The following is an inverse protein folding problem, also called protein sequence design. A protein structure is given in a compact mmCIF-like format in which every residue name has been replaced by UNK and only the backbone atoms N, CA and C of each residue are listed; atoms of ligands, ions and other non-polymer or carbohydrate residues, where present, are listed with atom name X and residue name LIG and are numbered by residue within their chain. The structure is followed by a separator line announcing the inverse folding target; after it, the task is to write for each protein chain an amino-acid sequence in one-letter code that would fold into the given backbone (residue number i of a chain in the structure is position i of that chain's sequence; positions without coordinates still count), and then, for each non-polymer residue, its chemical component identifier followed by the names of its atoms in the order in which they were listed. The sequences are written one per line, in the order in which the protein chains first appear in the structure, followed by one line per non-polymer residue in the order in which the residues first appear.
data_IF_237381407907
#
_entry.id   IF_237381407907
#
_cell.length_a   1.000
_cell.length_b   1.000
_cell.length_c   1.000
_cell.angle_alpha   90.00
_cell.angle_beta   90.00
_cell.angle_gamma   90.00
#
_symmetry.space_group_name_H-M   'P 1'
#
loop_
_entity.id
_entity.type
_entity.pdbx_description
1 polymer ?
#
# COMPACT_ATOMS: atom_id res chain seq x y z
N UNK A 1 -6.78 12.96 -5.87
CA UNK A 1 -6.36 13.92 -6.57
C UNK A 1 -5.74 14.36 -7.81
N UNK A 2 -5.72 14.65 -9.30
CA UNK A 2 -5.32 14.65 -10.45
C UNK A 2 -4.58 16.01 -10.42
N UNK A 3 -3.04 16.24 -10.99
CA UNK A 3 -2.21 17.14 -10.85
C UNK A 3 -1.71 16.76 -12.32
N UNK A 4 -1.68 18.13 -13.04
CA UNK A 4 -0.46 17.95 -14.36
C UNK A 4 0.68 18.79 -13.85
N UNK A 5 1.36 18.86 -12.66
CA UNK A 5 2.96 18.88 -12.43
C UNK A 5 2.91 17.58 -11.24
N UNK A 6 4.40 17.23 -10.93
CA UNK A 6 4.63 16.90 -9.29
C UNK A 6 4.17 17.78 -8.51
N UNK A 7 3.74 17.38 -7.42
CA UNK A 7 3.48 18.30 -6.41
C UNK A 7 4.96 18.54 -5.39
N UNK A 8 4.96 19.68 -4.75
CA UNK A 8 5.99 20.01 -3.95
C UNK A 8 5.27 19.09 -2.48
N UNK A 9 6.35 19.46 -1.65
CA UNK A 9 5.80 18.83 -0.28
C UNK A 9 5.08 19.31 0.51
N UNK A 10 5.50 20.90 0.29
CA UNK A 10 4.34 21.75 1.03
C UNK A 10 3.30 21.53 0.80
N UNK A 11 2.70 21.31 -0.71
CA UNK A 11 1.04 21.10 -0.94
C UNK A 11 0.77 19.94 -1.03
N UNK A 12 1.68 18.60 -0.98
CA UNK A 12 1.16 17.57 -0.17
C UNK A 12 1.11 17.10 1.10
N UNK A 13 1.55 18.27 1.82
CA UNK A 13 1.07 18.04 3.28
C UNK A 13 0.08 18.77 3.55
N UNK A 14 -0.32 20.10 3.11
CA UNK A 14 -1.60 20.73 3.09
C UNK A 14 -2.74 19.90 2.59
N UNK A 15 -2.45 18.98 1.51
CA UNK A 15 -3.02 18.44 1.06
C UNK A 15 -4.04 17.02 2.05
N UNK A 16 -2.79 16.31 2.80
CA UNK A 16 -2.89 15.66 3.48
C UNK A 16 -3.80 16.02 4.00
N UNK A 17 -3.21 17.22 5.51
CA UNK A 17 -4.19 17.61 6.45
C UNK A 17 -5.27 17.48 6.16
N UNK A 18 -5.58 18.25 5.23
CA UNK A 18 -6.98 18.59 4.87
C UNK A 18 -7.97 17.47 4.53
N UNK A 19 -7.58 16.27 3.89
CA UNK A 19 -7.54 14.83 4.11
C UNK A 19 -7.95 14.28 5.42
N UNK A 20 -7.04 14.53 6.31
CA UNK A 20 -7.10 14.08 7.26
C UNK A 20 -8.03 14.01 8.40
N UNK A 21 -9.49 15.21 8.23
CA UNK A 21 -10.33 15.37 9.03
C UNK A 21 -11.65 14.20 8.49
N UNK A 22 -11.48 13.31 7.08
CA UNK A 22 -12.74 12.65 6.62
C UNK A 22 -12.35 11.48 7.22
N UNK A 23 -13.92 10.58 6.84
CA UNK A 23 -13.79 9.55 6.93
C UNK A 23 -13.43 8.44 5.95
N UNK A 24 -12.75 7.40 6.35
CA UNK A 24 -12.55 6.61 4.63
C UNK A 24 -13.71 6.56 3.31
N UNK A 25 -13.57 6.04 2.61
CA UNK A 25 -14.53 6.24 1.15
C UNK A 25 -15.54 4.83 1.78
N UNK A 26 -15.38 4.14 2.56
CA UNK A 26 -15.71 2.68 2.84
C UNK A 26 -16.17 2.07 3.92
N UNK A 27 -16.92 1.13 4.31
CA UNK A 27 -18.05 0.92 5.53
C UNK A 27 -16.62 -0.01 6.34
N UNK A 28 -16.35 -1.10 5.61
CA UNK A 28 -14.97 -2.28 6.20
C UNK A 28 -13.80 -2.18 6.50
N UNK A 29 -14.22 -0.98 7.08
CA UNK A 29 -12.80 -0.81 7.72
C UNK A 29 -11.84 -2.11 8.63
N UNK A 30 -11.11 -1.98 8.06
CA UNK A 30 -10.02 -3.87 8.89
C UNK A 30 -10.19 -4.97 8.25
N UNK A 31 -11.22 -4.82 6.64
CA UNK A 31 -11.78 -6.35 6.93
C UNK A 31 -10.76 -7.12 5.52
N UNK A 32 -9.50 -6.20 6.02
CA UNK A 32 -8.38 -7.02 4.86
C UNK A 32 -7.70 -8.10 6.06
N UNK A 33 -7.53 -7.91 7.26
CA UNK A 33 -7.32 -8.60 8.71
C UNK A 33 -8.44 -10.25 8.76
N UNK A 34 -9.23 -10.01 8.02
CA UNK A 34 -10.51 -10.53 8.32
C UNK A 34 -10.65 -11.98 6.85
N UNK A 35 -11.48 -11.41 6.09
CA UNK A 35 -12.28 -11.38 4.52
C UNK A 35 -12.67 -10.49 3.70
N UNK A 36 -12.19 -10.68 2.55
CA UNK A 36 -12.64 -9.46 1.38
C UNK A 36 -14.31 -9.62 1.49
N UNK A 37 -14.98 -8.29 1.88
CA UNK A 37 -16.63 -8.24 2.14
C UNK A 37 -16.72 -8.55 0.02
N UNK A 38 -18.69 -8.58 -0.04
CA UNK A 38 -18.90 -8.95 -1.26
C UNK A 38 -18.93 -7.60 -2.07
N UNK A 39 -18.89 -7.71 -3.40
CA UNK A 39 -18.93 -6.02 -3.98
C UNK A 39 -17.50 -5.52 -4.25
N UNK A 40 -16.56 -5.85 -3.85
CA UNK A 40 -14.90 -5.52 -3.85
C UNK A 40 -14.67 -6.77 -4.96
N UNK A 41 -13.46 -5.92 -5.87
CA UNK A 41 -12.29 -6.75 -6.28
C UNK A 41 -10.97 -7.07 -5.27
N UNK A 42 -11.13 -8.13 -5.06
CA UNK A 42 -9.84 -8.79 -4.46
C UNK A 42 -8.59 -8.97 -5.66
N UNK A 43 -7.59 -8.05 -4.95
CA UNK A 43 -6.22 -8.42 -5.63
C UNK A 43 -5.28 -9.02 -4.59
N UNK A 44 -4.38 -9.83 -4.59
CA UNK A 44 -3.56 -10.54 -3.55
C UNK A 44 -2.05 -10.46 -4.73
N UNK A 45 -1.09 -10.47 -3.78
CA UNK A 45 0.38 -10.49 -4.66
C UNK A 45 0.96 -11.17 -3.34
N UNK A 46 2.00 -12.31 -3.79
CA UNK A 46 2.44 -13.01 -2.92
C UNK A 46 3.81 -13.45 -3.14
N UNK A 47 4.84 -12.94 -2.96
CA UNK A 47 6.64 -13.54 -3.38
C UNK A 47 7.25 -14.00 -1.92
N UNK A 48 8.54 -14.64 -1.96
CA UNK A 48 9.36 -15.69 -1.04
C UNK A 48 10.56 -14.27 -1.64
N UNK A 49 10.74 -13.79 -0.74
CA UNK A 49 11.83 -12.67 0.06
C UNK A 49 13.30 -13.29 -0.06
N UNK A 50 13.04 -14.78 0.82
CA UNK A 50 14.51 -15.61 1.06
C UNK A 50 14.21 -16.40 2.40
N UNK A 51 15.09 -16.18 3.30
CA UNK A 51 14.87 -17.45 4.52
C UNK A 51 15.21 -16.73 5.52
N UNK A 52 14.90 -17.37 6.61
CA UNK A 52 15.51 -16.79 8.20
C UNK A 52 15.36 -15.15 8.33
N UNK A 53 15.77 -14.85 10.26
CA UNK A 53 15.41 -13.51 10.72
C UNK A 53 15.92 -12.39 10.37
N UNK A 54 16.99 -12.86 9.68
CA UNK A 54 18.05 -11.37 8.92
C UNK A 54 17.07 -11.02 7.77
N UNK A 55 16.27 -12.14 6.89
CA UNK A 55 15.85 -11.46 5.86
C UNK A 55 14.08 -10.79 6.22
N UNK A 56 13.90 -11.55 7.43
CA UNK A 56 12.73 -10.93 7.84
C UNK A 56 12.81 -9.64 8.55
N UNK A 57 13.51 -9.54 9.22
CA UNK A 57 14.13 -8.03 9.64
C UNK A 57 14.92 -6.71 8.54
N UNK A 58 15.24 -7.52 7.43
CA UNK A 58 15.32 -6.39 6.00
C UNK A 58 14.18 -5.95 5.64
N UNK A 59 13.32 -7.01 5.37
CA UNK A 59 11.82 -6.70 4.88
C UNK A 59 11.11 -6.24 5.86
N UNK A 60 11.05 -5.79 7.05
CA UNK A 60 10.57 -5.34 8.00
C UNK A 60 10.94 -3.64 7.84
N UNK A 61 12.42 -3.77 7.92
CA UNK A 61 12.72 -2.47 7.60
C UNK A 61 12.20 -1.60 6.53
N UNK A 62 12.64 -2.24 5.28
CA UNK A 62 12.16 -1.92 3.75
C UNK A 62 10.85 -1.78 3.98
N UNK A 63 9.81 -1.95 4.38
CA UNK A 63 8.23 -1.73 4.81
C UNK A 63 8.12 -0.82 5.51
N UNK A 64 8.60 -0.62 6.73
CA UNK A 64 8.82 1.09 7.45
C UNK A 64 8.93 2.14 6.70
N UNK A 65 10.13 1.98 5.85
CA UNK A 65 10.95 3.06 4.92
C UNK A 65 9.98 3.07 3.31
N UNK A 66 8.80 3.09 3.24
CA UNK A 66 8.15 2.41 2.47
C UNK A 66 8.41 1.97 0.73
N UNK A 67 9.56 1.34 0.49
CA UNK A 67 10.35 0.45 -0.21
C UNK A 67 9.32 -0.05 -1.30
N UNK A 68 8.31 -0.36 -0.80
CA UNK A 68 6.94 -1.34 -1.66
C UNK A 68 6.46 -0.19 -2.63
N UNK A 69 6.83 0.80 -2.27
CA UNK A 69 6.22 2.24 -3.15
C UNK A 69 7.16 2.71 -4.01
N UNK A 70 8.71 2.60 -3.79
CA UNK A 70 9.93 2.94 -4.60
C UNK A 70 9.97 2.70 -5.79
N UNK A 71 9.32 2.70 -7.08
CA UNK A 71 9.12 1.27 -8.44
C UNK A 71 9.09 2.80 -9.46
N UNK A 72 9.66 3.77 -8.97
CA UNK A 72 9.97 4.67 -9.97
C UNK A 72 8.59 5.41 -11.09
N UNK A 73 7.24 4.98 -10.73
CA UNK A 73 6.33 5.21 -11.47
C UNK A 73 4.87 5.51 -9.54
N UNK A 74 4.91 5.21 -8.60
CA UNK A 74 5.04 5.42 -7.69
C UNK A 74 5.99 5.83 -6.53
N UNK A 75 4.84 6.40 -5.52
CA UNK A 75 5.80 6.96 -4.38
C UNK A 75 4.98 6.76 -2.92
N UNK A 76 5.19 6.62 -1.94
CA UNK A 76 4.89 7.34 -0.75
C UNK A 76 5.01 8.15 -0.35
N UNK A 77 4.26 9.55 0.19
CA UNK A 77 4.47 10.96 0.31
C UNK A 77 3.85 11.33 1.72
N UNK A 78 4.65 12.12 2.33
CA UNK A 78 5.94 12.08 2.90
C UNK A 78 6.78 10.63 3.28
N UNK A 79 8.12 10.68 2.84
CA UNK A 79 8.67 9.54 2.60
C UNK A 79 8.68 8.72 3.98
N UNK A 80 9.00 10.03 4.92
CA UNK A 80 9.29 9.87 6.31
C UNK A 80 7.97 9.36 7.30
N UNK A 81 6.52 9.24 6.30
CA UNK A 81 5.23 9.01 7.52
C UNK A 81 5.56 7.58 8.03
N UNK A 82 5.38 8.20 9.49
CA UNK A 82 5.57 6.98 10.80
C UNK A 82 4.44 5.96 10.30
N UNK A 83 4.72 4.52 10.42
CA UNK A 83 3.67 3.46 10.07
C UNK A 83 2.69 3.66 11.69
N UNK A 84 1.98 4.38 11.93
CA UNK A 84 1.12 4.57 13.71
C UNK A 84 0.02 4.92 13.15
N UNK A 85 -1.17 3.99 13.61
CA UNK A 85 -2.68 3.87 13.39
C UNK A 85 -3.11 5.39 13.24
N UNK A 86 -4.07 5.75 12.49
CA UNK A 86 -4.02 7.10 12.42
C UNK A 86 -3.78 8.45 11.18
N UNK A 87 -2.34 7.59 11.39
CA UNK A 87 -1.55 8.42 10.50
C UNK A 87 -1.87 8.63 8.72
N UNK A 88 -1.80 9.76 8.18
CA UNK A 88 -2.55 10.19 7.09
C UNK A 88 -1.06 10.20 6.33
N UNK A 89 -1.42 9.09 5.08
CA UNK A 89 -0.07 9.07 4.08
C UNK A 89 -0.63 9.60 2.23
N UNK A 90 0.09 10.00 1.50
CA UNK A 90 -0.04 10.39 0.35
C UNK A 90 0.54 9.32 -0.42
N UNK A 91 0.05 8.55 -1.62
CA UNK A 91 0.61 7.77 -2.60
C UNK A 91 0.67 8.25 -3.77
N UNK A 92 1.87 8.27 -4.17
CA UNK A 92 1.81 9.66 -5.47
C UNK A 92 2.03 8.64 -6.69
N UNK A 93 1.09 8.71 -7.52
CA UNK A 93 1.56 7.89 -8.99
C UNK A 93 1.93 8.68 -10.46
N UNK A 94 2.73 8.27 -11.33
CA UNK A 94 2.43 9.14 -12.39
C UNK A 94 2.58 8.62 -13.58
N UNK A 95 1.62 9.42 -14.64
CA UNK A 95 1.55 8.29 -16.02
C UNK A 95 1.60 9.36 -16.63
N UNK A 96 3.02 9.56 -17.87
CA UNK A 96 3.10 10.02 -18.97
C UNK A 96 2.68 11.78 -18.60
N UNK A 97 3.59 11.96 -17.81
CA UNK A 97 3.58 13.15 -16.95
C UNK A 97 2.45 13.73 -16.13
N UNK A 98 1.20 13.07 -16.18
CA UNK A 98 0.26 13.33 -14.96
C UNK A 98 0.29 12.68 -13.62
N UNK A 99 0.16 13.74 -12.87
CA UNK A 99 0.63 12.86 -11.00
C UNK A 99 -1.05 12.60 -10.46
N UNK A 100 -1.15 12.09 -9.67
CA UNK A 100 -1.95 11.20 -8.46
C UNK A 100 -1.39 11.08 -7.95
N UNK A 101 -2.31 12.06 -6.61
CA UNK A 101 -1.86 11.98 -5.34
C UNK A 101 -3.37 11.35 -4.57
N UNK A 102 -3.15 10.60 -4.11
CA UNK A 102 -4.26 9.85 -3.25
C UNK A 102 -3.82 10.12 -1.89
N UNK A 103 -4.68 10.18 -0.95
CA UNK A 103 -4.90 9.81 0.22
C UNK A 103 -5.37 8.78 0.99
N UNK A 104 -4.36 8.59 2.30
CA UNK A 104 -4.93 7.15 2.57
C UNK A 104 -4.31 7.42 3.95
N UNK A 105 -5.04 6.82 5.00
CA UNK A 105 -5.19 6.70 6.24
C UNK A 105 -4.88 5.35 6.54
N UNK A 106 -3.62 5.01 7.81
CA UNK A 106 -2.89 3.82 8.40
C UNK A 106 -4.23 3.35 9.32
N UNK A 107 -5.00 2.36 9.33
CA UNK A 107 -5.58 1.46 10.00
C UNK A 107 -5.38 1.00 11.55
N UNK A 108 -4.45 -0.19 11.42
CA UNK A 108 -3.40 -1.12 12.28
C UNK A 108 -2.41 -1.20 11.80
N UNK A 109 -1.31 -1.48 12.40
CA UNK A 109 0.07 -1.84 12.53
C UNK A 109 -0.27 -3.65 12.92
N UNK A 110 0.39 -4.52 11.82
CA UNK A 110 0.50 -5.72 12.25
C UNK A 110 2.05 -6.37 13.10
N UNK A 111 2.26 -6.22 14.57
CA UNK A 111 3.50 -6.80 14.89
C UNK A 111 3.17 -7.93 15.13
N UNK A 112 3.06 -9.43 15.25
CA UNK A 112 2.87 -10.25 16.05
C UNK A 112 4.17 -11.02 16.12
N UNK A 113 4.34 -11.71 17.04
CA UNK A 113 5.40 -12.49 17.72
C UNK A 113 5.59 -13.93 17.17
N UNK A 114 6.21 -14.86 17.24
CA UNK A 114 6.52 -16.42 17.17
C UNK A 114 5.12 -16.66 17.48
N UNK A 115 4.91 -17.87 16.92
CA UNK A 115 5.79 -18.92 16.21
C UNK A 115 5.66 -18.61 14.41
N UNK A 116 4.54 -17.64 14.38
CA UNK A 116 4.58 -16.82 13.09
C UNK A 116 4.74 -15.51 13.22
N UNK A 117 6.11 -15.19 13.02
CA UNK A 117 6.45 -13.73 12.72
C UNK A 117 5.68 -13.06 11.85
N UNK A 118 4.83 -11.73 12.27
CA UNK A 118 4.30 -11.05 11.20
C UNK A 118 4.50 -9.82 11.70
N UNK A 119 4.58 -8.97 10.53
CA UNK A 119 4.99 -7.63 10.65
C UNK A 119 4.16 -6.98 8.98
N UNK A 120 3.42 -5.63 9.42
CA UNK A 120 2.60 -5.20 8.15
C UNK A 120 1.92 -4.06 8.67
N UNK A 121 1.18 -3.67 7.61
CA UNK A 121 -0.04 -3.13 8.71
C UNK A 121 -0.78 -2.29 6.88
N UNK A 122 -2.18 -1.84 7.35
CA UNK A 122 -3.15 -1.92 6.18
C UNK A 122 -3.44 -0.14 6.50
N UNK A 123 -3.61 0.40 5.42
CA UNK A 123 -4.43 1.41 5.06
C UNK A 123 -5.74 1.12 4.59
N UNK A 124 -6.57 2.63 4.60
CA UNK A 124 -7.98 2.53 4.05
C UNK A 124 -7.55 4.02 3.23
N UNK A 125 -8.34 3.97 2.33
CA UNK A 125 -8.44 5.27 1.12
C UNK A 125 -9.65 6.45 1.60
N UNK A 126 -9.12 7.37 2.04
CA UNK A 126 -9.50 8.53 2.14
C UNK A 126 -10.47 9.33 0.76
N UNK A 127 -11.18 10.62 0.77
CA UNK A 127 -11.24 10.98 -0.12
C UNK A 127 -10.32 11.71 -1.18
N UNK A 128 -10.84 12.00 -2.59
CA UNK A 128 -9.65 12.48 -3.76
C UNK A 128 -8.52 10.56 -3.66
N UNK A 129 -8.48 9.60 -3.36
CA UNK A 129 -8.47 8.37 -3.46
C UNK A 129 -9.51 7.90 -4.80
N UNK A 130 -8.61 7.46 -6.12
CA UNK A 130 -9.12 7.15 -7.23
C UNK A 130 -10.06 5.91 -7.16
N UNK A 131 -9.22 5.33 -6.17
CA UNK A 131 -10.21 3.85 -6.07
C UNK A 131 -11.05 3.91 -4.62
N UNK A 132 -11.86 3.06 -3.90
CA UNK A 132 -12.67 2.84 -2.86
C UNK A 132 -12.47 1.60 -1.98
N UNK A 133 -11.75 1.33 -0.96
CA UNK A 133 -11.67 0.22 -0.24
C UNK A 133 -9.86 -0.03 0.87
N UNK A 134 -8.93 -1.00 0.99
CA UNK A 134 -8.86 -1.42 2.12
C UNK A 134 -7.16 -1.67 1.02
N UNK A 135 -6.02 -1.48 1.96
CA UNK A 135 -4.39 -2.33 1.45
C UNK A 135 -4.12 -2.75 2.74
N UNK A 136 -3.46 -4.07 2.30
CA UNK A 136 -2.78 -4.69 3.38
C UNK A 136 -1.29 -4.98 3.08
N UNK A 137 -0.87 -5.00 3.75
CA UNK A 137 1.06 -5.25 3.09
C UNK A 137 1.47 -5.68 4.22
N UNK A 138 2.56 -6.85 4.21
CA UNK A 138 2.62 -7.85 5.26
C UNK A 138 3.53 -8.73 5.01
N UNK A 139 4.60 -9.04 5.59
CA UNK A 139 6.42 -9.44 5.56
C UNK A 139 5.64 -10.47 6.88
N UNK A 140 6.38 -12.10 6.34
CA UNK A 140 5.56 -13.23 6.77
C UNK A 140 6.76 -14.20 7.21
N UNK A 141 7.27 -14.59 8.21
CA UNK A 141 8.42 -16.00 8.80
C UNK A 141 7.98 -17.01 9.29
N UNK A 142 7.90 -17.96 8.67
CA UNK A 142 7.37 -18.92 8.75
C UNK A 142 8.47 -19.87 9.37
N UNK A 143 8.22 -19.74 10.65
CA UNK A 143 9.45 -20.75 11.59
C UNK A 143 9.78 -22.03 10.83
N UNK A 144 8.41 -22.54 10.68
CA UNK A 144 8.29 -24.30 10.00
C UNK A 144 8.97 -24.40 9.00
N UNK A 145 9.23 -24.22 8.11
CA UNK A 145 9.73 -24.25 6.91
C UNK A 145 11.11 -22.82 6.72
N UNK A 146 11.39 -22.20 7.79
CA UNK A 146 11.57 -20.83 7.79
C UNK A 146 11.85 -19.94 6.24
N UNK A 147 10.70 -19.75 5.94
CA UNK A 147 10.58 -18.81 4.53
C UNK A 147 9.88 -17.57 4.94
N UNK A 148 10.39 -16.43 4.32
CA UNK A 148 10.03 -15.20 4.53
C UNK A 148 9.27 -14.57 3.36
N UNK A 149 8.24 -14.28 3.31
CA UNK A 149 7.15 -14.04 2.70
C UNK A 149 6.59 -12.09 2.47
N UNK A 150 6.92 -11.44 1.78
CA UNK A 150 5.93 -10.30 1.37
C UNK A 150 4.94 -10.69 0.54
N UNK A 151 3.58 -9.89 0.84
CA UNK A 151 2.34 -10.24 0.86
C UNK A 151 2.05 -8.80 0.48
N UNK A 152 0.76 -8.57 -0.08
CA UNK A 152 -0.50 -7.68 -0.18
C UNK A 152 -1.89 -8.13 -0.82
N UNK A 153 -2.78 -7.73 0.29
CA UNK A 153 -4.10 -8.06 -0.34
C UNK A 153 -4.51 -6.78 0.19
N UNK A 154 -5.22 -6.72 -0.82
CA UNK A 154 -6.09 -5.13 -1.51
C UNK A 154 -7.30 -5.61 -1.62
N UNK A 155 -8.70 -5.07 -1.18
CA UNK A 155 -9.71 -4.75 -1.60
C UNK A 155 -10.34 -3.42 -2.49
N UNK A 156 -10.62 -3.42 -3.22
CA UNK A 156 -11.31 -2.11 -4.05
C UNK A 156 -12.50 -2.26 -4.71
N UNK A 157 -13.06 -1.16 -4.99
CA UNK A 157 -13.58 -0.25 -6.24
C UNK A 157 -13.65 1.20 -6.42
N UNK A 158 -13.99 0.78 -7.91
CA UNK A 158 -13.37 2.02 -8.81
C UNK A 158 -14.93 3.57 -7.87
N UNK A 159 -14.33 4.53 -8.17
CA UNK A 159 -15.58 5.67 -8.21
C UNK A 159 -16.62 5.68 -9.02
N UNK A 160 -17.55 6.13 -8.88
CA UNK A 160 -18.18 5.78 -10.08
C UNK A 160 -18.27 6.44 -11.20
N UNK A 161 -17.34 7.39 -11.29
CA UNK A 161 -17.11 8.84 -12.36
C UNK A 161 -16.06 7.92 -13.41
N UNK A 162 -15.01 6.78 -12.71
CA UNK A 162 -13.92 6.40 -13.69
C UNK A 162 -14.37 5.06 -14.34
N UNK A 163 -15.96 4.21 -14.02
CA UNK A 163 -16.43 3.11 -14.37
C UNK A 163 -16.48 3.12 -15.93
N UNK A 164 -16.79 4.35 -16.72
CA UNK A 164 -17.32 4.53 -17.80
C UNK A 164 -15.71 4.11 -18.97
N UNK A 165 -14.67 4.42 -18.72
CA UNK A 165 -13.71 4.76 -20.08
C UNK A 165 -12.26 4.06 -19.17
N UNK A 166 -12.09 4.01 -18.25
CA UNK A 166 -11.14 3.94 -17.87
C UNK A 166 -10.77 2.39 -16.68
N UNK A 167 -11.47 1.74 -16.78
CA UNK A 167 -11.67 0.60 -15.90
C UNK A 167 -10.46 -0.73 -16.11
N UNK A 168 -10.34 -1.27 -17.47
CA UNK A 168 -9.24 -2.00 -18.28
C UNK A 168 -8.01 -1.23 -17.82
N UNK A 169 -7.50 0.02 -17.82
CA UNK A 169 -6.30 0.83 -17.59
C UNK A 169 -6.09 0.06 -15.66
N UNK A 170 -6.81 0.98 -15.59
CA UNK A 170 -6.64 0.58 -13.61
C UNK A 170 -6.35 -0.54 -13.30
N UNK A 171 -7.06 -1.34 -14.23
CA UNK A 171 -6.99 -3.19 -13.56
C UNK A 171 -5.47 -3.68 -13.97
N UNK A 172 -5.20 -3.09 -14.99
CA UNK A 172 -4.02 -3.48 -15.44
C UNK A 172 -2.46 -2.33 -14.89
N UNK A 173 -2.78 -1.23 -14.23
CA UNK A 173 -2.03 -0.65 -13.28
C UNK A 173 -2.40 -0.84 -12.12
N UNK A 174 -3.39 -1.82 -11.70
CA UNK A 174 -3.24 -2.35 -10.21
C UNK A 174 -2.16 -3.88 -10.25
N UNK A 175 -2.76 -4.27 -10.84
CA UNK A 175 -1.60 -5.73 -10.94
C UNK A 175 -0.44 -5.40 -11.26
N UNK A 176 0.53 -4.70 -12.38
CA UNK A 176 1.25 -3.68 -12.44
C UNK A 176 2.78 -3.58 -11.04
N UNK A 177 1.27 -2.82 -10.23
CA UNK A 177 1.93 -2.28 -8.70
C UNK A 177 2.25 -3.55 -7.77
N UNK A 178 1.21 -4.29 -7.68
CA UNK A 178 1.53 -5.08 -6.95
C UNK A 178 3.00 -6.31 -6.89
N UNK A 179 3.41 -6.20 -9.02
CA UNK A 179 4.33 -6.83 -9.21
C UNK A 179 5.39 -6.22 -8.72
N UNK A 180 5.63 -4.97 -9.64
CA UNK A 180 6.57 -4.12 -9.41
C UNK A 180 6.65 -3.92 -7.58
N UNK A 181 5.78 -3.99 -6.98
CA UNK A 181 6.06 -3.37 -5.21
C UNK A 181 6.93 -4.44 -4.89
N UNK A 182 6.31 -5.75 -5.26
CA UNK A 182 6.92 -7.32 -4.77
C UNK A 182 8.12 -6.89 -5.44
N UNK A 183 8.64 -6.78 -6.41
CA UNK A 183 10.09 -6.61 -7.30
C UNK A 183 11.23 -5.52 -6.20
N UNK A 184 10.49 -4.53 -5.81
CA UNK A 184 11.05 -3.67 -5.04
C UNK A 184 11.29 -4.05 -3.90
N UNK A 185 10.75 -5.02 -2.91
CA UNK A 185 11.35 -5.38 -1.77
C UNK A 185 12.20 -6.37 -1.95
N UNK A 186 11.68 -7.40 -3.25
CA UNK A 186 12.84 -8.21 -3.09
C UNK A 186 14.14 -8.20 -3.23
N UNK A 187 14.30 -6.75 -4.07
CA UNK A 187 15.70 -6.20 -4.64
C UNK A 187 16.17 -5.67 -3.56
N UNK A 188 15.61 -4.60 -2.50
CA UNK A 188 16.34 -4.33 -1.10
C UNK A 188 16.47 -5.28 -0.10
N UNK A 189 15.65 -6.67 -0.18
CA UNK A 189 16.08 -7.52 0.91
C UNK A 189 17.20 -8.52 0.25
N UNK A 190 17.55 -8.49 -1.09
CA UNK A 190 18.63 -9.04 -1.67
C UNK A 190 20.05 -7.85 -1.52
N UNK A 191 19.78 -6.80 -1.46
CA UNK A 191 20.59 -6.07 -1.76
C UNK A 191 21.63 -5.33 -0.46
N UNK A 192 20.73 -5.70 0.96
CA UNK A 192 20.87 -5.57 2.33
C UNK A 192 21.83 -6.70 2.82
#
# INVERSE_FOLDING_TARGET
MLLLRKPNLEFVRQFLAAQSVFDFTYPEVGATATAAPPGYILDHTRIKLGEGEAVFLSAKQALEHWEQFNIGWVSAVPPDTPLQPGQTVGVLATVLGVWWLNACRIIHLIDEPAPRRRFGFAYGTLPEHVGSGEECFLITWDQNDNSVWYEIVAFSRPRQWLMRLGYPFARTRQKRFGRDSAAAMLRKVKGS
#
